data_IF_046676423182
#
_entry.id   IF_046676423182
#
_cell.length_a   1.000
_cell.length_b   1.000
_cell.length_c   1.000
_cell.angle_alpha   90.00
_cell.angle_beta   90.00
_cell.angle_gamma   90.00
#
_symmetry.space_group_name_H-M   'P 1'
#
loop_
_entity.id
_entity.type
_entity.pdbx_description
1 polymer ?
#
# COMPACT_ATOMS: atom_id res chain seq x y z
N UNK A 1 -7.07 -10.27 8.21
CA UNK A 1 -6.54 -11.34 9.83
C UNK A 1 -5.46 -9.83 10.19
N UNK A 2 -4.60 -9.81 9.31
CA UNK A 2 -3.49 -8.82 9.70
C UNK A 2 -3.78 -7.47 10.35
N UNK A 3 -4.78 -7.15 10.02
CA UNK A 3 -5.58 -5.90 10.73
C UNK A 3 -6.06 -6.01 11.74
N UNK A 4 -5.93 -7.18 12.39
CA UNK A 4 -6.46 -7.70 13.90
C UNK A 4 -5.50 -8.11 14.66
N UNK A 5 -4.42 -7.25 14.46
CA UNK A 5 -3.08 -7.74 15.44
C UNK A 5 -3.22 -6.53 16.35
N UNK A 6 -3.03 -6.53 17.51
CA UNK A 6 -3.30 -5.46 18.51
C UNK A 6 -2.09 -4.41 18.50
N UNK A 7 -1.26 -4.60 18.08
CA UNK A 7 -0.17 -4.17 17.64
C UNK A 7 0.23 -3.30 15.52
N UNK A 8 -0.53 -3.52 15.15
CA UNK A 8 -0.65 -3.50 13.90
C UNK A 8 -1.82 -2.53 13.10
N UNK A 9 -1.26 -1.28 12.41
CA UNK A 9 -1.65 -0.02 12.09
C UNK A 9 -1.87 -0.56 10.30
N UNK A 10 -3.31 -0.84 9.87
CA UNK A 10 -3.23 -0.95 8.49
C UNK A 10 -4.01 -0.81 7.71
N UNK A 11 -3.00 -0.31 6.31
CA UNK A 11 -3.16 1.02 5.50
C UNK A 11 -3.88 0.25 4.01
N UNK A 12 -4.89 -0.14 3.48
CA UNK A 12 -5.02 -0.69 2.51
C UNK A 12 -5.03 0.50 1.21
N UNK A 13 -4.13 -0.51 0.14
CA UNK A 13 -3.86 0.59 -1.07
C UNK A 13 -3.28 1.96 -1.02
N UNK A 14 -2.41 2.57 -0.19
CA UNK A 14 -1.83 4.12 0.25
C UNK A 14 -1.88 4.30 -1.04
N UNK A 15 -2.44 5.24 -2.21
CA UNK A 15 -1.96 5.81 -3.65
C UNK A 15 -0.80 6.41 -3.54
N UNK A 16 -0.67 7.11 -2.85
CA UNK A 16 0.79 8.41 -2.38
C UNK A 16 1.72 7.14 -2.73
N UNK A 17 1.62 5.84 -1.64
CA UNK A 17 2.85 4.86 -1.28
C UNK A 17 3.45 4.23 -2.30
N UNK A 18 2.68 3.90 -3.70
CA UNK A 18 2.82 3.37 -4.60
C UNK A 18 3.47 4.64 -5.79
N UNK A 19 2.82 5.57 -6.03
CA UNK A 19 3.20 6.60 -6.84
C UNK A 19 4.87 7.81 -6.14
N UNK A 20 5.23 7.62 -5.39
CA UNK A 20 6.30 8.07 -4.83
C UNK A 20 7.39 7.17 -5.36
N UNK A 21 7.59 6.21 -5.75
CA UNK A 21 8.35 5.33 -5.81
C UNK A 21 8.24 4.93 -7.42
N UNK A 22 7.29 5.10 -7.94
CA UNK A 22 6.89 5.00 -9.36
C UNK A 22 7.76 6.21 -10.34
N UNK A 23 6.77 7.33 -9.53
CA UNK A 23 7.46 8.53 -9.95
C UNK A 23 9.23 8.90 -10.13
N UNK A 24 9.82 8.19 -8.57
CA UNK A 24 10.96 8.05 -8.93
C UNK A 24 12.06 7.23 -9.68
N UNK A 25 10.96 6.19 -9.86
CA UNK A 25 11.70 4.75 -10.80
C UNK A 25 11.45 5.41 -12.07
N UNK A 26 10.62 6.36 -12.77
CA UNK A 26 10.32 6.56 -13.91
C UNK A 26 11.60 7.90 -14.21
N UNK A 27 11.89 8.21 -13.02
CA UNK A 27 13.04 9.55 -13.49
C UNK A 27 11.74 10.73 -13.47
N UNK A 28 10.75 11.03 -13.04
CA UNK A 28 9.97 12.06 -12.63
C UNK A 28 10.12 13.15 -11.78
N UNK A 29 10.62 12.20 -10.67
CA UNK A 29 11.25 12.86 -9.29
C UNK A 29 12.48 12.56 -9.05
N UNK A 30 13.55 13.46 -8.63
CA UNK A 30 14.81 12.84 -8.16
C UNK A 30 14.46 11.67 -7.08
N UNK A 31 15.56 10.77 -7.22
CA UNK A 31 15.77 9.35 -5.93
C UNK A 31 15.49 10.23 -5.11
N UNK A 32 16.35 11.27 -4.36
CA UNK A 32 16.50 11.75 -2.96
C UNK A 32 15.68 12.35 -2.56
N UNK A 33 14.67 13.40 -3.25
CA UNK A 33 13.49 13.53 -3.23
C UNK A 33 12.50 12.81 -3.00
N UNK A 34 12.32 12.17 -3.77
CA UNK A 34 10.63 10.95 -3.76
C UNK A 34 11.53 10.28 -2.29
N UNK A 35 12.52 9.85 -1.90
CA UNK A 35 12.85 9.18 -0.59
C UNK A 35 12.40 9.89 0.50
N UNK A 36 12.58 10.83 0.79
CA UNK A 36 12.37 11.74 1.62
C UNK A 36 10.66 12.51 2.09
N UNK A 37 10.30 12.52 0.66
CA UNK A 37 8.57 12.56 0.91
C UNK A 37 8.23 11.18 0.53
N UNK A 38 8.66 10.10 0.44
CA UNK A 38 8.05 8.59 0.89
C UNK A 38 7.95 8.99 2.75
N UNK A 39 9.19 9.46 3.05
CA UNK A 39 9.75 8.97 4.92
C UNK A 39 8.44 10.00 5.26
N UNK A 40 8.75 11.12 5.09
CA UNK A 40 7.74 12.15 5.44
C UNK A 40 6.03 11.80 5.58
N UNK A 41 5.78 11.37 4.36
CA UNK A 41 4.26 10.30 3.58
C UNK A 41 3.73 9.28 4.63
N UNK A 42 4.72 8.56 4.52
CA UNK A 42 4.64 7.14 5.86
C UNK A 42 4.42 7.97 7.53
N UNK A 43 5.38 8.04 8.13
CA UNK A 43 5.20 9.11 9.32
C UNK A 43 4.44 9.83 9.52
N UNK A 44 3.83 10.12 8.38
CA UNK A 44 2.41 11.37 8.85
C UNK A 44 1.00 10.37 8.95
N UNK A 45 1.15 9.66 7.85
CA UNK A 45 0.11 8.50 7.80
C UNK A 45 -0.18 7.53 9.25
N UNK A 46 1.28 7.10 9.58
CA UNK A 46 1.52 6.49 11.04
C UNK A 46 0.56 7.12 11.69
N UNK A 47 1.22 8.50 12.21
CA UNK A 47 0.70 9.29 13.05
C UNK A 47 -0.98 9.01 13.29
N UNK A 48 -1.60 9.57 11.89
CA UNK A 48 -2.87 9.48 12.07
C UNK A 48 -3.45 8.38 12.15
N UNK A 49 -3.25 7.16 11.45
CA UNK A 49 -3.60 5.90 11.90
C UNK A 49 -3.55 5.43 13.57
N UNK A 50 -2.73 5.82 14.38
CA UNK A 50 -2.56 5.88 15.62
C UNK A 50 -3.33 6.79 16.39
N UNK A 51 -3.39 8.02 16.02
CA UNK A 51 -4.51 9.17 16.42
C UNK A 51 -6.04 8.71 15.95
N UNK A 52 -6.17 7.26 15.50
CA UNK A 52 -7.71 7.13 14.81
C UNK A 52 -8.27 7.61 13.50
N UNK A 53 -7.43 9.37 13.11
CA UNK A 53 -7.97 9.93 12.27
C UNK A 53 -8.23 9.50 11.01
N UNK A 54 -7.17 8.46 10.09
CA UNK A 54 -7.84 7.81 9.09
C UNK A 54 -8.92 6.14 9.21
N UNK A 55 -9.43 6.07 10.65
CA UNK A 55 -9.87 4.66 10.97
C UNK A 55 -11.34 5.14 9.78
N UNK A 56 -11.62 3.93 10.00
CA UNK A 56 -13.29 3.84 9.73
C UNK A 56 -13.95 3.40 10.67
N UNK A 57 -14.76 4.15 11.35
CA UNK A 57 -15.83 4.18 11.73
C UNK A 57 -17.31 4.07 11.20
N UNK A 58 -17.24 3.06 10.10
CA UNK A 58 -18.80 2.54 9.86
C UNK A 58 -18.99 1.03 10.00
N UNK A 59 -20.26 1.01 10.79
CA UNK A 59 -20.48 -0.27 10.97
C UNK A 59 -20.65 -1.05 10.10
N UNK A 60 -20.43 -2.10 9.89
CA UNK A 60 -20.76 -3.34 9.00
C UNK A 60 -19.71 -3.72 7.89
N UNK A 61 -18.37 -2.41 7.51
CA UNK A 61 -17.54 -2.67 7.12
C UNK A 61 -16.41 -3.31 7.75
N UNK A 62 -15.63 -4.59 6.85
CA UNK A 62 -14.46 -5.42 7.33
C UNK A 62 -13.18 -3.97 8.03
N UNK A 63 -13.36 -3.31 7.35
CA UNK A 63 -12.35 -1.86 7.96
C UNK A 63 -12.66 -1.38 8.92
N UNK A 64 -13.50 -1.65 9.13
CA UNK A 64 -14.51 -0.58 10.60
C UNK A 64 -13.57 -1.12 12.05
N UNK A 65 -12.98 0.06 12.71
CA UNK A 65 -12.49 0.25 13.51
C UNK A 65 -12.59 -0.98 14.62
N UNK A 66 -13.85 -1.01 14.98
CA UNK A 66 -14.46 -1.55 16.03
C UNK A 66 -14.63 -2.98 15.49
N UNK A 67 -14.20 -3.24 14.60
CA UNK A 67 -14.35 -4.91 13.72
C UNK A 67 -12.74 -5.32 14.08
N UNK A 68 -12.09 -4.45 13.88
CA UNK A 68 -10.23 -4.62 13.81
C UNK A 68 -10.32 -4.39 15.33
N UNK A 69 -10.29 -3.46 16.10
CA UNK A 69 -10.01 -3.23 17.61
C UNK A 69 -10.33 -3.61 18.53
N UNK A 70 -9.81 -3.41 19.52
CA UNK A 70 -10.34 -3.94 21.05
C UNK A 70 -11.20 -2.14 21.48
N UNK A 71 -12.62 -2.32 21.45
CA UNK A 71 -13.31 -0.91 22.06
C UNK A 71 -12.57 -0.27 22.99
N UNK A 72 -11.61 -0.73 24.62
CA UNK A 72 -11.06 0.02 25.30
C UNK A 72 -9.92 0.62 24.76
N UNK A 73 -8.85 0.10 23.59
CA UNK A 73 -8.04 0.24 22.80
C UNK A 73 -8.62 1.56 22.31
N UNK A 74 -9.71 1.40 21.53
CA UNK A 74 -10.35 2.85 20.92
C UNK A 74 -10.35 3.75 21.47
N UNK A 75 -11.18 3.57 22.57
CA UNK A 75 -11.38 4.44 23.36
C UNK A 75 -10.22 5.32 24.28
N UNK A 76 -9.24 4.71 24.88
CA UNK A 76 -7.97 5.19 24.65
C UNK A 76 -6.86 5.86 24.61
N UNK A 77 -7.08 5.99 23.22
CA UNK A 77 -6.57 6.53 22.04
C UNK A 77 -7.45 7.59 21.65
N UNK A 78 -8.54 7.52 21.51
CA UNK A 78 -9.45 8.93 21.19
C UNK A 78 -9.27 9.88 22.56
N UNK A 79 -8.88 9.26 23.73
CA UNK A 79 -8.89 10.02 24.98
C UNK A 79 -7.55 10.51 25.15
N UNK A 80 -7.14 9.70 25.17
CA UNK A 80 -5.42 9.71 25.87
C UNK A 80 -3.92 10.03 24.46
N UNK A 81 -4.44 9.72 23.52
CA UNK A 81 -3.24 10.30 22.36
C UNK A 81 -4.00 11.46 21.45
N UNK A 82 -3.32 12.46 21.52
CA UNK A 82 -3.89 13.57 20.84
C UNK A 82 -2.56 14.23 20.34
N UNK A 83 -1.30 14.88 21.02
CA UNK A 83 0.05 14.89 20.02
C UNK A 83 0.88 13.49 19.96
N UNK A 84 1.95 14.12 19.02
CA UNK A 84 2.92 13.48 17.97
C UNK A 84 3.61 12.92 19.14
N UNK A 85 4.03 13.56 20.33
CA UNK A 85 4.73 13.02 21.57
C UNK A 85 4.20 11.81 21.89
N UNK A 86 2.59 11.77 22.38
CA UNK A 86 1.34 11.16 22.74
C UNK A 86 2.05 9.56 21.82
N UNK A 87 1.87 9.77 20.82
CA UNK A 87 1.67 8.91 19.52
C UNK A 87 3.54 8.30 19.65
N UNK A 88 4.16 8.48 19.64
CA UNK A 88 5.39 8.19 19.61
C UNK A 88 5.61 7.08 21.15
N UNK A 89 5.22 7.46 22.15
CA UNK A 89 5.21 7.16 23.70
C UNK A 89 3.75 6.13 23.26
N UNK A 90 2.66 6.38 23.11
CA UNK A 90 1.87 5.16 22.58
C UNK A 90 2.50 4.06 21.38
N UNK A 91 3.14 4.64 20.09
CA UNK A 91 3.69 3.43 19.58
C UNK A 91 4.86 2.61 19.83
N UNK A 92 5.61 3.02 21.17
CA UNK A 92 7.12 2.30 21.58
C UNK A 92 6.34 1.42 22.66
N UNK A 93 5.41 1.94 23.41
CA UNK A 93 4.93 1.10 24.67
C UNK A 93 4.24 -0.34 23.90
N UNK A 94 3.20 -0.34 23.10
CA UNK A 94 2.88 -0.85 22.52
C UNK A 94 3.94 -1.71 20.81
N UNK A 95 4.65 -1.41 20.74
CA UNK A 95 5.70 -2.00 19.86
C UNK A 95 4.73 -1.61 18.55
N UNK A 96 4.33 -0.69 18.16
CA UNK A 96 3.15 -0.67 16.86
C UNK A 96 3.67 -0.44 15.59
N UNK A 97 3.44 -1.62 14.31
CA UNK A 97 3.72 -1.48 13.41
C UNK A 97 2.99 -1.15 12.16
N UNK A 98 3.09 -0.22 11.23
CA UNK A 98 2.13 -0.05 9.73
C UNK A 98 2.91 -1.58 9.03
N UNK A 99 1.62 -1.38 8.65
CA UNK A 99 1.70 -2.60 7.59
C UNK A 99 0.58 -2.17 6.54
N UNK A 100 1.53 -1.91 5.30
CA UNK A 100 1.15 -1.54 3.70
C UNK A 100 0.76 -2.21 2.96
N UNK A 101 -0.50 -2.67 2.56
CA UNK A 101 -0.85 -3.57 2.02
C UNK A 101 -0.98 -2.66 0.46
N UNK A 102 -0.06 -3.30 -0.46
CA UNK A 102 0.70 -2.25 -1.78
C UNK A 102 0.64 -3.47 -2.62
N UNK A 103 -0.78 -2.99 -3.57
CA UNK A 103 -0.38 -3.77 -5.14
C UNK A 103 0.91 -3.50 -6.29
N UNK A 104 1.10 -3.79 -6.85
CA UNK A 104 2.13 -3.51 -8.08
C UNK A 104 3.59 -2.52 -7.88
N UNK A 105 3.99 -3.18 -6.81
CA UNK A 105 5.59 -2.78 -6.34
C UNK A 105 6.37 -3.30 -6.82
N UNK A 106 6.09 -4.72 -6.70
CA UNK A 106 7.39 -5.38 -6.85
C UNK A 106 8.36 -5.07 -8.00
N UNK A 107 8.38 -3.81 -8.76
CA UNK A 107 9.59 -3.55 -9.59
C UNK A 107 10.22 -2.69 -8.65
N UNK A 108 9.29 -2.06 -7.38
CA UNK A 108 10.02 -0.89 -6.63
C UNK A 108 10.77 -1.52 -5.45
N UNK A 109 10.55 -2.53 -5.35
CA UNK A 109 10.93 -3.25 -3.79
C UNK A 109 11.94 -2.30 -3.15
N UNK A 110 12.89 -2.36 -3.64
CA UNK A 110 14.73 -2.03 -4.04
C UNK A 110 14.37 0.12 -3.14
N UNK A 111 13.47 0.64 -3.96
CA UNK A 111 12.98 1.47 -2.75
C UNK A 111 13.02 1.46 -1.79
N UNK A 112 12.11 0.74 -1.19
CA UNK A 112 11.30 0.93 0.24
C UNK A 112 12.74 0.06 0.72
N UNK A 113 13.22 -0.63 0.50
CA UNK A 113 14.45 -1.57 1.38
C UNK A 113 16.05 -0.48 1.26
N UNK A 114 15.67 0.18 0.71
CA UNK A 114 17.18 1.41 0.17
C UNK A 114 16.49 2.69 1.57
N UNK A 115 15.17 2.94 2.14
CA UNK A 115 14.65 3.66 2.50
C UNK A 115 14.75 3.30 4.43
N UNK A 116 14.04 1.94 4.20
CA UNK A 116 13.61 1.42 5.52
C UNK A 116 14.19 -0.03 5.10
N UNK A 117 15.49 -0.17 5.90
CA UNK A 117 16.41 -1.54 5.70
C UNK A 117 15.70 -2.50 6.54
N UNK A 118 14.76 -2.45 7.89
CA UNK A 118 13.90 -2.73 8.72
C UNK A 118 12.99 -3.61 8.18
N UNK A 119 12.24 -3.15 6.71
CA UNK A 119 11.15 -3.53 6.36
C UNK A 119 11.12 -4.79 6.22
N UNK A 120 9.98 -5.68 6.88
CA UNK A 120 9.69 -6.95 6.91
C UNK A 120 8.94 -6.92 5.51
N UNK A 121 8.69 -7.96 4.01
CA UNK A 121 7.98 -8.16 3.29
C UNK A 121 6.84 -9.33 3.19
N UNK A 122 6.11 -9.57 2.79
CA UNK A 122 4.93 -10.38 3.19
C UNK A 122 4.45 -10.42 1.38
N UNK A 123 4.87 -11.00 0.71
CA UNK A 123 4.86 -11.30 -0.73
C UNK A 123 3.64 -12.39 -1.36
N UNK A 124 2.41 -12.27 -1.36
CA UNK A 124 1.51 -13.16 -1.75
C UNK A 124 1.71 -13.77 -3.13
N UNK A 125 1.59 -14.73 -3.18
CA UNK A 125 1.77 -15.75 -4.61
C UNK A 125 0.57 -15.93 -4.62
N UNK A 126 -0.36 -15.72 -6.01
CA UNK A 126 -1.36 -17.28 -6.73
C UNK A 126 -1.21 -17.24 -7.66
N UNK A 127 -1.44 -18.20 -8.57
CA UNK A 127 -1.81 -19.39 -9.56
C UNK A 127 -2.34 -18.43 -10.69
N UNK A 128 -1.66 -17.93 -11.46
CA UNK A 128 -2.39 -17.21 -12.59
C UNK A 128 -3.80 -17.01 -12.77
N UNK A 129 -3.65 -18.90 -13.07
CA UNK A 129 -4.98 -19.54 -13.73
C UNK A 129 -6.34 -19.17 -12.63
N UNK A 130 -5.85 -18.99 -11.52
CA UNK A 130 -7.04 -18.90 -10.58
C UNK A 130 -7.15 -17.25 -9.88
N UNK A 131 -6.47 -16.12 -10.49
CA UNK A 131 -6.22 -14.94 -10.62
C UNK A 131 -7.65 -14.55 -12.22
N UNK A 132 -7.45 -15.02 -13.08
CA UNK A 132 -7.45 -14.94 -14.17
C UNK A 132 -9.62 -14.98 -14.12
N UNK A 133 -9.46 -16.70 -13.56
CA UNK A 133 -10.71 -16.93 -13.03
C UNK A 133 -11.80 -15.87 -12.55
N UNK A 134 -11.35 -15.65 -11.41
CA UNK A 134 -11.32 -14.70 -10.45
C UNK A 134 -11.63 -13.15 -11.16
N UNK A 135 -11.46 -13.10 -11.44
CA UNK A 135 -11.32 -11.48 -12.97
C UNK A 135 -12.56 -11.74 -13.48
N UNK A 136 -12.57 -13.16 -14.09
CA UNK A 136 -13.86 -13.55 -15.08
C UNK A 136 -14.99 -13.52 -14.32
N UNK A 137 -14.89 -13.85 -13.24
CA UNK A 137 -16.13 -14.24 -12.15
C UNK A 137 -16.64 -12.31 -11.72
N UNK A 138 -16.04 -11.60 -11.60
CA UNK A 138 -16.27 -10.33 -10.94
C UNK A 138 -16.04 -9.19 -12.24
N UNK A 139 -16.34 -9.79 -13.57
CA UNK A 139 -16.34 -9.04 -14.39
C UNK A 139 -15.46 -7.63 -14.79
N UNK A 140 -13.96 -8.49 -14.12
CA UNK A 140 -13.07 -7.17 -14.36
C UNK A 140 -12.61 -7.59 -15.75
N UNK A 141 -12.12 -6.61 -16.05
CA UNK A 141 -11.66 -6.80 -17.91
C UNK A 141 -12.47 -7.43 -18.72
N UNK A 142 -13.66 -6.65 -18.96
CA UNK A 142 -14.39 -7.02 -20.14
C UNK A 142 -13.76 -6.88 -21.56
N UNK A 143 -14.02 -7.53 -22.64
CA UNK A 143 -13.75 -7.41 -23.65
C UNK A 143 -13.47 -5.38 -24.54
N UNK A 144 -14.43 -4.88 -23.68
CA UNK A 144 -14.11 -3.54 -24.39
C UNK A 144 -12.93 -2.75 -23.09
N UNK A 145 -13.16 -3.20 -22.34
CA UNK A 145 -11.76 -2.91 -21.64
C UNK A 145 -10.70 -3.27 -21.94
N UNK A 146 -10.65 -4.55 -22.24
CA UNK A 146 -9.37 -5.34 -22.99
C UNK A 146 -8.90 -5.16 -24.44
N UNK A 147 -10.23 -4.43 -25.51
CA UNK A 147 -9.79 -3.50 -26.71
C UNK A 147 -9.91 -2.21 -26.77
N UNK A 148 -9.87 -1.50 -25.48
CA UNK A 148 -9.83 -0.13 -25.52
C UNK A 148 -8.12 -0.21 -24.96
N UNK A 149 -7.09 0.23 -26.08
CA UNK A 149 -5.96 0.79 -26.18
C UNK A 149 -5.81 1.54 -24.50
N UNK A 150 -5.16 0.65 -23.67
CA UNK A 150 -4.53 1.54 -22.55
C UNK A 150 -4.15 2.76 -22.85
N UNK A 151 -4.48 4.51 -23.30
CA UNK A 151 -4.13 5.17 -23.63
C UNK A 151 -2.73 5.16 -22.80
N UNK A 152 -1.69 4.70 -23.24
CA UNK A 152 -0.74 4.45 -22.45
C UNK A 152 -0.54 5.60 -21.49
N UNK A 153 -0.36 4.60 -20.01
CA UNK A 153 0.24 5.13 -19.39
C UNK A 153 1.67 5.41 -19.97
N UNK A 154 2.62 6.34 -19.80
CA UNK A 154 3.65 6.97 -20.19
C UNK A 154 5.02 6.57 -19.85
N UNK A 155 4.35 4.38 -19.22
CA UNK A 155 5.75 3.97 -18.72
C UNK A 155 4.87 2.44 -19.77
N UNK A 156 4.98 2.34 -20.70
CA UNK A 156 5.04 1.08 -21.62
C UNK A 156 6.19 -0.05 -21.21
N UNK A 157 7.08 0.62 -20.96
CA UNK A 157 8.74 0.30 -19.96
C UNK A 157 9.19 0.94 -19.68
N UNK A 158 9.62 0.53 -18.01
CA UNK A 158 10.56 1.05 -17.29
C UNK A 158 11.47 0.36 -16.48
N UNK A 159 12.90 0.87 -16.52
CA UNK A 159 13.91 0.10 -15.88
C UNK A 159 13.93 1.30 -14.45
N UNK A 160 13.91 0.20 -13.42
CA UNK A 160 14.39 0.22 -12.10
C UNK A 160 15.57 -0.62 -11.61
N UNK A 161 16.63 0.12 -11.20
CA UNK A 161 17.84 -0.52 -11.34
C UNK A 161 18.48 -1.83 -11.35
N UNK A 162 18.18 -1.60 -12.70
CA UNK A 162 18.37 -3.17 -13.70
C UNK A 162 17.50 -3.71 -14.09
N UNK A 163 15.84 -3.17 -13.59
CA UNK A 163 15.03 -4.36 -13.50
C UNK A 163 13.94 -3.79 -14.87
N UNK A 164 13.74 -4.36 -16.06
CA UNK A 164 12.99 -3.81 -16.76
C UNK A 164 11.33 -4.47 -16.29
N UNK A 165 11.01 -3.66 -16.55
CA UNK A 165 9.31 -3.68 -16.31
C UNK A 165 8.61 -3.47 -17.68
N UNK A 166 8.08 -4.28 -18.42
CA UNK A 166 7.02 -4.02 -19.31
C UNK A 166 5.54 -4.83 -19.30
N UNK A 167 4.73 -3.25 -18.75
CA UNK A 167 3.32 -3.76 -18.25
C UNK A 167 2.71 -3.76 -19.42
N UNK A 168 2.60 -3.96 -20.41
CA UNK A 168 1.80 -4.25 -21.96
C UNK A 168 2.31 -5.56 -22.32
N UNK A 169 3.38 -6.41 -21.92
CA UNK A 169 3.83 -7.64 -22.20
C UNK A 169 2.09 -8.65 -22.37
N UNK A 170 1.83 -8.67 -20.85
CA UNK A 170 0.54 -9.76 -21.26
C UNK A 170 -0.49 -8.87 -21.81
N UNK A 171 -0.62 -7.95 -22.03
CA UNK A 171 -1.64 -7.34 -22.73
C UNK A 171 -1.66 -7.48 -24.22
N UNK A 172 -0.21 -7.77 -24.88
CA UNK A 172 -0.08 -8.10 -26.56
C UNK A 172 -0.06 -9.78 -26.66
N UNK A 173 -0.21 -10.61 -25.77
CA UNK A 173 -0.19 -11.91 -25.11
C UNK A 173 -1.72 -12.67 -25.80
N UNK A 174 -2.22 -11.38 -25.22
CA UNK A 174 -3.91 -11.53 -25.56
C UNK A 174 -4.75 -11.67 -26.43
N UNK A 175 -3.84 -11.44 -27.24
CA UNK A 175 -4.76 -10.71 -29.06
C UNK A 175 -4.51 -11.56 -29.50
N UNK A 176 -3.66 -13.20 -29.05
CA UNK A 176 -3.72 -14.43 -29.85
C UNK A 176 -4.65 -15.56 -29.52
#
# INVERSE_FOLDING_TARGET
LLGTCKSVENVEEPWTAKLIPLMSGLGLMDEAIGKEMFLSYITELFNEMVLLRRANFRPGDLSCVWAQKNPEEVHLRLTGVNTRTEVKEYATEHSSMLLLNLTEVVPFLQFFFDIMPKTKLIYLLRKGKDVAYDCLEKHWFSDAQLKTPIKALPYQQYEYKGITWHLPWWISQGEE
#
